data_IF_705109668162
#
_entry.id   IF_705109668162
#
_cell.length_a   1.000
_cell.length_b   1.000
_cell.length_c   1.000
_cell.angle_alpha   90.00
_cell.angle_beta   90.00
_cell.angle_gamma   90.00
#
_symmetry.space_group_name_H-M   'P 1'
#
loop_
_entity.id
_entity.type
_entity.pdbx_description
1 polymer ?
#
# COMPACT_ATOMS: atom_id res chain seq x y z
N UNK A 1 8.30 -1.14 -15.64
CA UNK A 1 7.67 -2.05 -15.88
C UNK A 1 7.69 -2.74 -14.39
N UNK A 2 7.01 -3.82 -14.42
CA UNK A 2 6.56 -4.66 -13.47
C UNK A 2 7.87 -5.63 -13.12
N UNK A 3 8.49 -6.43 -13.84
CA UNK A 3 8.87 -7.53 -14.71
C UNK A 3 10.81 -6.50 -13.45
N UNK A 4 10.81 -5.14 -13.83
CA UNK A 4 12.06 -4.15 -13.56
C UNK A 4 12.10 -4.30 -12.05
N UNK A 5 10.68 -4.53 -11.30
CA UNK A 5 11.25 -4.22 -9.75
C UNK A 5 11.09 -5.86 -9.22
N UNK A 6 11.24 -6.97 -10.32
CA UNK A 6 11.84 -8.11 -9.86
C UNK A 6 13.48 -8.53 -9.87
N UNK A 7 14.23 -7.68 -8.25
CA UNK A 7 15.66 -8.10 -8.62
C UNK A 7 16.38 -9.31 -8.70
N UNK A 8 15.70 -10.53 -8.18
CA UNK A 8 16.04 -11.19 -8.05
C UNK A 8 15.03 -12.68 -8.64
N UNK A 9 15.29 -13.96 -9.00
CA UNK A 9 14.79 -14.92 -9.11
C UNK A 9 15.38 -15.99 -8.57
N UNK A 10 14.05 -16.67 -8.01
CA UNK A 10 14.54 -18.04 -6.73
C UNK A 10 15.84 -18.87 -7.41
N UNK A 11 15.85 -19.04 -8.64
CA UNK A 11 16.72 -19.99 -9.51
C UNK A 11 18.45 -18.69 -9.69
N UNK A 12 17.97 -17.54 -9.61
CA UNK A 12 19.44 -16.57 -9.62
C UNK A 12 20.11 -16.45 -8.49
N UNK A 13 19.03 -16.52 -7.23
CA UNK A 13 19.15 -16.49 -5.91
C UNK A 13 19.97 -17.61 -5.26
N UNK A 14 19.51 -18.95 -5.56
CA UNK A 14 20.11 -19.92 -5.59
C UNK A 14 21.59 -20.52 -6.36
N UNK A 15 21.51 -20.07 -7.51
CA UNK A 15 22.88 -20.22 -8.24
C UNK A 15 24.03 -19.15 -7.41
N UNK A 16 23.40 -17.96 -7.04
CA UNK A 16 24.50 -16.71 -6.61
C UNK A 16 24.84 -16.90 -5.12
N UNK A 17 24.31 -17.54 -4.31
CA UNK A 17 24.05 -17.63 -2.97
C UNK A 17 24.29 -18.71 -2.39
N UNK A 18 23.76 -20.00 -3.14
CA UNK A 18 23.87 -21.65 -2.86
C UNK A 18 22.24 -21.12 -1.57
N UNK A 19 21.38 -20.37 -1.78
CA UNK A 19 20.48 -20.90 -0.91
C UNK A 19 19.08 -20.95 -1.43
N UNK A 20 18.41 -22.29 -1.18
CA UNK A 20 17.03 -22.74 -1.36
C UNK A 20 15.99 -21.84 -0.77
N UNK A 21 15.41 -20.55 -2.05
CA UNK A 21 14.39 -20.05 -1.70
C UNK A 21 13.19 -20.74 -2.05
N UNK A 22 12.44 -21.20 -1.27
CA UNK A 22 11.09 -21.26 -1.38
C UNK A 22 9.57 -20.87 -1.26
N UNK A 23 9.25 -20.12 -2.67
CA UNK A 23 8.09 -19.08 -2.48
C UNK A 23 7.23 -19.96 -2.56
N UNK A 24 5.65 -19.38 -2.16
CA UNK A 24 4.77 -19.79 -1.61
C UNK A 24 4.52 -20.91 -0.36
N UNK A 25 5.28 -20.79 0.66
CA UNK A 25 5.31 -21.53 1.38
C UNK A 25 5.64 -21.19 2.47
N UNK A 26 4.57 -20.65 3.89
CA UNK A 26 4.29 -19.95 4.53
C UNK A 26 4.99 -20.48 5.75
N UNK A 27 5.39 -20.15 6.98
CA UNK A 27 5.64 -20.88 8.04
C UNK A 27 4.32 -20.47 9.34
N UNK A 28 4.19 -21.74 9.68
CA UNK A 28 2.91 -21.11 10.30
C UNK A 28 3.09 -21.16 12.06
N UNK A 29 3.99 -21.87 12.13
CA UNK A 29 4.45 -22.21 14.05
C UNK A 29 5.99 -22.63 14.00
N UNK A 30 6.41 -22.14 15.11
CA UNK A 30 8.07 -22.11 15.19
C UNK A 30 7.68 -22.84 16.67
N UNK A 31 8.77 -24.27 16.58
CA UNK A 31 8.92 -24.90 18.04
C UNK A 31 10.67 -25.04 18.30
N UNK A 32 10.60 -24.09 19.16
CA UNK A 32 12.34 -23.67 19.33
C UNK A 32 12.87 -24.46 20.01
N UNK A 33 11.74 -25.39 20.95
CA UNK A 33 12.77 -26.10 21.92
C UNK A 33 13.20 -27.72 21.05
N UNK A 34 12.18 -28.06 19.98
CA UNK A 34 13.00 -29.08 18.93
C UNK A 34 13.79 -28.06 17.70
N UNK A 35 14.14 -26.94 17.27
CA UNK A 35 14.47 -26.34 16.22
C UNK A 35 13.87 -26.75 14.91
N UNK A 36 12.38 -26.62 15.47
CA UNK A 36 11.78 -27.40 14.06
C UNK A 36 10.62 -26.01 13.39
N UNK A 37 10.51 -25.14 12.36
CA UNK A 37 9.30 -25.29 11.98
C UNK A 37 8.01 -26.03 11.08
N UNK A 38 7.11 -25.07 11.34
CA UNK A 38 6.03 -25.44 10.36
C UNK A 38 5.47 -24.55 9.85
N UNK A 39 5.67 -25.41 8.11
CA UNK A 39 5.68 -24.41 7.13
C UNK A 39 3.93 -25.51 6.37
N UNK A 40 3.76 -24.47 6.06
CA UNK A 40 2.18 -24.60 5.09
C UNK A 40 2.76 -24.20 3.06
N UNK A 41 2.62 -25.32 2.80
CA UNK A 41 2.54 -24.79 0.89
C UNK A 41 1.03 -24.04 1.00
N UNK A 42 1.21 -22.90 0.32
CA UNK A 42 0.39 -22.39 0.42
C UNK A 42 -0.78 -22.77 -0.84
N UNK A 43 -0.43 -23.11 -1.92
CA UNK A 43 -0.97 -23.36 -2.91
C UNK A 43 -1.61 -24.98 -2.67
N UNK A 44 -1.21 -25.57 -2.32
CA UNK A 44 -1.84 -26.72 -2.10
C UNK A 44 -2.36 -27.14 -0.55
N UNK A 45 -2.07 -26.65 0.32
CA UNK A 45 -2.50 -26.75 1.92
C UNK A 45 -1.68 -27.50 2.37
N UNK A 46 -0.51 -28.50 2.03
CA UNK A 46 0.22 -29.38 2.67
C UNK A 46 1.17 -28.69 3.69
N UNK A 47 0.73 -29.51 4.89
CA UNK A 47 1.57 -28.97 5.95
C UNK A 47 3.43 -30.29 5.93
N UNK A 48 4.54 -29.48 6.34
CA UNK A 48 5.77 -30.22 6.33
C UNK A 48 6.16 -29.49 7.67
N UNK A 49 7.15 -30.01 8.07
CA UNK A 49 8.36 -30.00 9.17
C UNK A 49 9.55 -29.82 8.56
N UNK A 50 10.43 -28.24 8.60
CA UNK A 50 11.70 -28.26 8.54
C UNK A 50 12.56 -27.58 9.94
N UNK A 51 13.68 -28.66 10.24
CA UNK A 51 14.41 -28.19 11.40
C UNK A 51 15.50 -27.41 10.82
N UNK A 52 16.31 -26.56 11.56
CA UNK A 52 17.04 -26.25 11.66
C UNK A 52 18.23 -26.05 13.01
N UNK A 53 19.02 -25.21 12.26
CA UNK A 53 20.04 -25.24 13.69
C UNK A 53 20.30 -23.74 14.17
N UNK A 54 20.13 -22.92 13.40
CA UNK A 54 19.90 -21.47 13.54
C UNK A 54 19.02 -20.78 12.33
N UNK A 55 18.01 -19.98 13.20
CA UNK A 55 16.58 -19.35 12.82
C UNK A 55 17.00 -17.87 12.42
N UNK A 56 16.61 -17.17 11.18
CA UNK A 56 16.74 -15.82 11.07
C UNK A 56 15.33 -15.71 10.57
N UNK A 57 14.80 -14.72 11.33
CA UNK A 57 13.18 -14.16 11.08
C UNK A 57 12.89 -12.81 10.41
N UNK A 58 12.35 -12.63 9.52
CA UNK A 58 12.65 -11.74 8.48
C UNK A 58 11.29 -11.81 7.73
N UNK A 59 10.63 -11.63 8.65
CA UNK A 59 8.77 -11.76 7.84
C UNK A 59 7.89 -10.36 7.66
N UNK A 60 8.56 -9.73 7.44
CA UNK A 60 8.51 -8.43 6.87
C UNK A 60 6.93 -7.70 7.95
N UNK A 61 6.52 -6.64 7.13
CA UNK A 61 5.49 -5.74 7.78
C UNK A 61 4.20 -6.05 7.29
N UNK A 62 3.40 -6.07 7.68
CA UNK A 62 1.70 -5.58 6.87
C UNK A 62 1.39 -4.48 7.15
N UNK A 63 0.73 -3.18 6.22
CA UNK A 63 0.03 -2.09 6.66
C UNK A 63 -1.21 -2.27 7.25
N UNK A 64 -0.83 -1.21 8.66
CA UNK A 64 -1.60 -1.30 9.56
C UNK A 64 -3.43 -0.67 9.03
N UNK A 65 -4.45 -0.71 9.49
CA UNK A 65 -5.62 -0.21 8.71
C UNK A 65 -6.07 -0.02 9.82
N UNK A 66 -6.25 1.08 10.44
CA UNK A 66 -6.95 1.68 11.52
C UNK A 66 -8.35 1.20 11.51
N UNK A 67 -9.17 0.95 12.57
CA UNK A 67 -10.90 0.10 13.17
C UNK A 67 -11.89 1.49 12.65
N UNK A 68 -11.81 2.36 12.15
CA UNK A 68 -12.38 3.19 11.37
C UNK A 68 -13.80 2.72 10.33
N UNK A 69 -14.89 3.17 10.10
CA UNK A 69 -15.78 2.74 8.81
C UNK A 69 -15.31 2.71 8.04
N UNK A 70 -15.60 2.31 6.75
CA UNK A 70 -15.71 2.06 6.10
C UNK A 70 -13.96 1.32 5.09
N UNK A 71 -13.12 1.59 6.18
CA UNK A 71 -11.91 1.15 5.96
C UNK A 71 -11.46 0.30 4.65
N UNK A 72 -12.67 -0.74 5.00
CA UNK A 72 -12.54 -2.09 3.91
C UNK A 72 -13.13 -1.87 2.73
N UNK A 73 -13.59 -0.64 2.51
CA UNK A 73 -14.06 -0.54 0.76
C UNK A 73 -13.42 -0.59 0.37
N UNK A 74 -13.89 -1.10 -1.07
CA UNK A 74 -12.90 -1.33 -2.13
C UNK A 74 -12.01 -0.52 -2.95
N UNK A 75 -12.61 0.75 -2.59
CA UNK A 75 -11.71 2.12 -3.13
C UNK A 75 -10.45 2.55 -1.97
N UNK A 76 -10.48 1.56 -1.01
CA UNK A 76 -9.49 2.16 0.11
C UNK A 76 -8.21 0.79 -0.18
N UNK A 77 -7.19 1.29 -0.94
CA UNK A 77 -5.98 0.49 -0.98
C UNK A 77 -5.01 0.97 0.34
N UNK A 78 -3.89 -0.11 -0.26
CA UNK A 78 -2.75 0.37 0.72
C UNK A 78 -1.51 -0.52 0.06
N UNK A 79 -0.31 0.24 0.10
CA UNK A 79 0.89 -0.14 -0.85
C UNK A 79 1.99 -1.06 0.04
N UNK A 80 2.34 -1.80 -0.36
CA UNK A 80 3.03 -2.81 0.15
C UNK A 80 4.64 -3.48 -0.56
N UNK A 81 3.22 -4.15 -1.53
CA UNK A 81 3.97 -5.19 -2.25
C UNK A 81 3.65 -4.62 -3.55
N UNK A 82 3.65 -5.51 -4.60
CA UNK A 82 3.52 -5.78 -6.38
C UNK A 82 2.26 -6.13 -6.60
N UNK A 83 1.57 -7.00 -5.74
CA UNK A 83 0.44 -7.11 -6.13
C UNK A 83 -0.23 -5.93 -5.41
N UNK A 84 -0.03 -4.94 -4.41
CA UNK A 84 -1.07 -4.02 -4.20
C UNK A 84 -0.69 -2.73 -5.06
N UNK A 85 0.45 -2.70 -5.82
CA UNK A 85 0.42 -1.72 -6.70
C UNK A 85 -0.71 -2.30 -8.11
N UNK A 86 -0.71 -3.33 -8.50
CA UNK A 86 -1.41 -3.64 -9.65
C UNK A 86 -2.78 -3.82 -9.16
N UNK A 87 -3.10 -3.84 -8.31
CA UNK A 87 -4.86 -3.18 -7.59
C UNK A 87 -4.73 -1.78 -7.77
N UNK A 88 -4.04 -1.24 -7.35
CA UNK A 88 -3.95 0.39 -7.61
C UNK A 88 -4.25 0.52 -9.02
N UNK A 89 -3.56 0.54 -9.58
CA UNK A 89 -3.20 0.25 -10.66
C UNK A 89 -4.43 -0.04 -11.82
N UNK A 90 -5.19 -1.23 -11.38
CA UNK A 90 -6.40 -1.55 -12.60
C UNK A 90 -7.11 -0.77 -11.41
N UNK A 91 -7.81 -0.20 -10.50
CA UNK A 91 -8.53 0.60 -9.88
C UNK A 91 -8.58 2.09 -10.60
N UNK A 92 -7.42 2.75 -10.99
CA UNK A 92 -6.59 3.36 -11.52
C UNK A 92 -7.35 3.71 -13.05
N UNK A 93 -6.94 2.45 -13.82
CA UNK A 93 -7.25 2.40 -14.71
C UNK A 93 -9.02 2.22 -15.35
N UNK A 94 -9.36 1.63 -14.58
CA UNK A 94 -11.04 1.03 -14.92
C UNK A 94 -12.02 2.06 -14.04
N UNK A 95 -11.53 3.33 -12.80
CA UNK A 95 -12.36 4.21 -12.31
C UNK A 95 -11.88 5.25 -13.41
N UNK A 96 -10.81 5.30 -13.54
CA UNK A 96 -10.14 7.08 -14.31
C UNK A 96 -10.47 7.89 -13.12
N UNK A 97 -10.20 7.80 -11.57
CA UNK A 97 -10.35 8.96 -11.10
C UNK A 97 -9.80 10.86 -10.89
N UNK A 98 -10.97 11.27 -10.55
CA UNK A 98 -10.29 12.84 -10.94
C UNK A 98 -9.51 13.21 -9.56
N UNK A 99 -9.58 12.34 -8.84
CA UNK A 99 -9.11 13.31 -7.55
C UNK A 99 -8.97 11.69 -7.00
N UNK A 100 -7.54 11.59 -5.57
CA UNK A 100 -7.25 10.51 -4.61
C UNK A 100 -6.66 11.59 -3.51
N UNK A 101 -7.21 10.40 -2.44
CA UNK A 101 -6.83 11.36 -1.06
C UNK A 101 -5.85 9.83 -0.67
N UNK A 102 -4.68 10.34 -0.05
CA UNK A 102 -3.43 9.83 0.35
C UNK A 102 -3.47 9.98 1.82
N UNK A 103 -3.69 9.14 2.90
CA UNK A 103 -3.38 9.14 4.40
C UNK A 103 -2.07 8.89 4.65
N UNK A 104 -1.35 9.93 5.31
CA UNK A 104 -0.05 9.33 5.84
C UNK A 104 0.70 10.18 5.07
N UNK A 105 1.78 11.23 5.51
CA UNK A 105 2.66 12.04 5.00
C UNK A 105 4.40 11.37 5.40
N UNK A 106 4.35 10.13 5.31
CA UNK A 106 5.50 9.47 4.76
C UNK A 106 6.27 9.36 3.56
N UNK A 107 7.32 8.42 3.70
CA UNK A 107 7.76 8.13 2.24
C UNK A 107 7.39 7.62 1.63
N UNK A 108 6.04 6.60 1.88
CA UNK A 108 5.15 6.06 0.43
C UNK A 108 3.86 6.81 0.47
N UNK A 109 3.80 7.64 1.01
CA UNK A 109 2.48 8.88 0.70
C UNK A 109 3.17 9.77 0.26
N UNK A 110 4.60 10.61 0.32
CA UNK A 110 5.27 11.38 -1.13
C UNK A 110 5.37 10.91 -2.49
N UNK A 111 5.70 9.33 -2.07
CA UNK A 111 5.85 8.61 -3.50
C UNK A 111 4.57 8.66 -4.04
N UNK A 112 3.46 8.09 -3.93
CA UNK A 112 1.77 7.79 -4.00
C UNK A 112 1.52 9.47 -4.21
N UNK A 113 1.95 10.28 -3.85
CA UNK A 113 0.86 11.34 -4.45
C UNK A 113 1.91 12.64 -5.29
N UNK A 114 3.26 12.01 -5.66
CA UNK A 114 3.73 12.18 -6.81
C UNK A 114 3.22 11.58 -7.75
N UNK A 115 3.41 10.19 -7.85
CA UNK A 115 2.81 9.40 -8.91
C UNK A 115 1.33 9.39 -9.35
N UNK A 116 0.47 9.72 -8.28
CA UNK A 116 -0.87 9.89 -8.53
C UNK A 116 -1.11 11.87 -9.30
N UNK A 117 -0.13 12.61 -8.80
CA UNK A 117 0.10 14.03 -9.81
C UNK A 117 0.34 13.66 -11.17
N UNK A 118 1.49 13.21 -11.12
CA UNK A 118 2.34 12.56 -12.69
C UNK A 118 1.12 11.86 -13.95
N UNK A 119 -0.17 11.26 -13.07
CA UNK A 119 -1.37 10.90 -14.28
C UNK A 119 -2.26 12.02 -14.05
N UNK A 120 -2.27 12.90 -13.73
CA UNK A 120 -3.13 14.33 -13.51
C UNK A 120 -4.14 14.32 -12.74
N UNK A 121 -4.44 13.51 -11.58
CA UNK A 121 -5.35 12.92 -10.39
C UNK A 121 -5.27 14.11 -9.61
N UNK A 122 -5.77 14.93 -9.19
CA UNK A 122 -5.82 15.90 -8.25
C UNK A 122 -5.98 14.84 -6.57
N UNK A 123 -4.73 15.38 -6.14
CA UNK A 123 -4.21 14.51 -4.70
C UNK A 123 -5.09 15.57 -3.35
N UNK A 124 -5.37 15.27 -2.43
CA UNK A 124 -5.30 15.58 -0.80
C UNK A 124 -4.50 14.45 -0.15
N UNK A 125 -3.00 15.54 1.00
CA UNK A 125 -2.58 14.36 1.63
C UNK A 125 -3.11 14.56 3.09
N UNK A 126 -4.05 13.29 3.66
CA UNK A 126 -4.04 14.20 4.96
C UNK A 126 -2.68 13.05 5.87
N UNK A 127 -2.21 14.18 6.97
CA UNK A 127 -1.21 13.83 7.93
C UNK A 127 -1.52 14.47 9.26
N UNK A 128 -1.61 13.36 10.11
CA UNK A 128 -1.97 13.12 11.15
C UNK A 128 -1.35 14.43 12.50
N UNK A 129 0.29 14.57 12.01
CA UNK A 129 1.06 15.57 12.33
C UNK A 129 1.08 16.21 11.76
N UNK A 130 1.98 17.71 12.47
CA UNK A 130 2.11 18.78 12.35
C UNK A 130 3.07 19.01 10.79
N UNK A 131 3.68 17.91 10.54
CA UNK A 131 4.49 17.80 9.70
C UNK A 131 4.42 16.54 8.32
N UNK A 132 4.48 16.38 7.26
CA UNK A 132 5.37 15.95 6.72
C UNK A 132 6.49 14.89 6.70
N UNK A 133 6.79 13.79 6.93
CA UNK A 133 8.70 12.97 6.78
C UNK A 133 8.82 13.41 8.36
N UNK A 134 8.04 12.97 9.01
CA UNK A 134 8.37 13.14 10.44
C UNK A 134 10.01 12.73 10.93
N UNK A 135 10.67 11.53 10.45
CA UNK A 135 12.20 11.52 10.75
C UNK A 135 13.06 12.81 9.78
N UNK A 136 12.82 14.03 9.34
CA UNK A 136 13.61 14.39 9.23
C UNK A 136 13.02 15.88 9.99
N UNK A 137 14.14 17.01 10.13
CA UNK A 137 13.63 18.34 10.95
C UNK A 137 12.84 19.15 10.19
N UNK A 138 12.51 19.92 11.12
CA UNK A 138 10.98 20.94 10.50
C UNK A 138 11.44 21.52 9.50
N UNK A 139 12.70 22.12 9.81
CA UNK A 139 12.86 23.26 8.15
C UNK A 139 12.81 22.44 6.94
N UNK A 140 13.55 21.18 6.94
CA UNK A 140 13.76 20.77 5.92
C UNK A 140 12.13 19.79 5.63
N UNK A 141 11.60 19.82 6.24
CA UNK A 141 9.56 19.41 6.33
C UNK A 141 8.84 20.53 5.44
N UNK A 142 9.33 21.13 6.26
CA UNK A 142 8.80 22.90 5.96
C UNK A 142 9.04 23.31 4.14
N UNK A 143 10.42 22.89 3.64
CA UNK A 143 10.73 23.08 1.72
C UNK A 143 9.69 21.67 1.17
N UNK A 144 9.07 20.85 2.04
CA UNK A 144 8.31 19.38 1.21
C UNK A 144 6.93 19.90 1.35
N UNK A 145 6.77 20.75 2.27
CA UNK A 145 4.66 21.67 2.34
C UNK A 145 5.37 22.36 1.22
N UNK A 146 6.30 23.79 0.98
CA UNK A 146 6.45 24.07 0.09
C UNK A 146 5.96 23.55 -1.33
N UNK A 147 6.79 22.49 -1.56
CA UNK A 147 6.48 21.78 -2.90
C UNK A 147 5.14 21.39 -3.24
N UNK A 148 4.91 20.90 -2.44
CA UNK A 148 2.91 20.26 -2.28
C UNK A 148 2.56 20.92 -2.85
N UNK A 149 2.39 22.03 -1.86
CA UNK A 149 1.52 23.31 -1.80
C UNK A 149 1.56 24.09 -3.86
N UNK A 150 2.34 24.39 -4.05
CA UNK A 150 3.22 24.97 -5.28
C UNK A 150 2.58 23.62 -6.17
N UNK A 151 2.90 22.45 -6.42
CA UNK A 151 2.82 21.26 -7.06
C UNK A 151 0.64 21.15 -6.99
N UNK A 152 -0.01 22.24 -6.04
CA UNK A 152 -1.37 22.04 -6.30
C UNK A 152 -2.11 21.00 -5.39
N UNK A 153 -1.36 19.97 -4.57
CA UNK A 153 -1.54 19.15 -3.62
C UNK A 153 -2.14 19.81 -2.54
N UNK A 154 -3.40 19.70 -2.32
CA UNK A 154 -4.36 19.66 -0.73
C UNK A 154 -3.62 19.01 0.02
N UNK A 155 -2.80 20.11 0.93
CA UNK A 155 -2.13 19.40 2.04
C UNK A 155 -2.61 19.65 3.61
N UNK A 156 -3.03 18.76 4.24
CA UNK A 156 -4.02 18.81 5.30
C UNK A 156 -3.05 17.94 6.50
N UNK A 157 -2.33 19.06 7.07
CA UNK A 157 -1.29 18.39 8.79
C UNK A 157 -2.42 18.75 9.49
N UNK A 158 -2.15 17.68 10.77
CA UNK A 158 -2.77 17.74 12.50
C UNK A 158 -4.54 17.15 11.51
N UNK A 159 -4.36 16.17 10.36
CA UNK A 159 -5.55 15.99 10.28
C UNK A 159 -5.65 14.60 9.98
N UNK A 160 -6.51 13.46 10.47
CA UNK A 160 -6.95 12.47 11.09
C UNK A 160 -7.83 11.83 10.08
N UNK A 161 -7.66 10.69 9.58
CA UNK A 161 -9.14 10.08 8.78
C UNK A 161 -9.57 9.56 9.85
N UNK A 162 -11.08 10.03 9.92
CA UNK A 162 -12.12 9.38 10.76
C UNK A 162 -13.37 8.29 10.56
N UNK A 163 -13.46 8.46 8.84
CA UNK A 163 -14.45 7.10 8.23
C UNK A 163 -13.73 7.24 6.68
N UNK A 164 -14.59 6.59 6.04
CA UNK A 164 -14.55 6.70 4.22
C UNK A 164 -16.05 6.22 4.09
N UNK A 165 -17.32 7.27 3.69
CA UNK A 165 -18.48 6.85 3.20
C UNK A 165 -18.30 6.80 1.62
N UNK A 166 -18.85 5.66 1.11
CA UNK A 166 -19.10 5.89 -0.19
C UNK A 166 -20.80 6.37 -0.16
N UNK A 167 -20.87 7.49 -1.58
CA UNK A 167 -21.91 8.17 -1.63
C UNK A 167 -22.05 7.84 -2.85
N UNK A 168 -23.79 6.64 -2.86
CA UNK A 168 -24.56 6.40 -4.22
C UNK A 168 -24.79 8.14 -4.94
N UNK A 169 -24.26 8.01 -6.19
CA UNK A 169 -24.82 9.06 -7.04
C UNK A 169 -25.96 8.87 -7.84
N UNK A 170 -27.10 8.85 -7.39
CA UNK A 170 -28.22 8.81 -7.91
C UNK A 170 -28.01 9.85 -8.90
N UNK A 171 -28.67 8.66 -10.59
CA UNK A 171 -28.19 9.87 -11.41
C UNK A 171 -29.79 10.65 -11.59
N UNK A 172 -29.18 11.43 -12.49
CA UNK A 172 -30.55 12.62 -12.40
C UNK A 172 -31.23 12.66 -13.18
N UNK A 173 -32.46 12.83 -12.50
CA UNK A 173 -33.87 12.03 -13.16
C UNK A 173 -34.04 12.58 -14.70
N UNK A 174 -34.05 12.21 -15.45
CA UNK A 174 -34.60 12.83 -16.93
C UNK A 174 -35.26 14.38 -16.36
N UNK A 175 -35.38 15.54 -16.78
CA UNK A 175 -36.11 16.86 -16.67
C UNK A 175 -37.15 16.25 -17.75
N UNK A 176 -37.96 16.27 -17.07
CA UNK A 176 -39.31 16.29 -17.99
C UNK A 176 -40.06 16.78 -18.90
N UNK A 177 -39.27 16.52 -20.07
CA UNK A 177 -39.74 17.51 -21.76
C UNK A 177 -40.96 17.92 -21.20
N UNK A 178 -41.55 19.04 -20.86
CA UNK A 178 -42.60 19.38 -20.93
C UNK A 178 -43.31 19.60 -22.13
N UNK A 179 -44.09 18.61 -23.01
CA UNK A 179 -44.91 19.21 -24.03
C UNK A 179 -45.55 20.04 -23.98
N UNK A 180 -45.53 21.60 -24.84
CA UNK A 180 -46.15 22.42 -25.28
C UNK A 180 -46.77 22.14 -26.87
#
# INVERSE_FOLDING_TARGET
TRDALLLQTPESFRHRFNVDVRVFNEVIAIDKHKKEVTVRRVLTGEIYLESYDKLLLSPGASPVKPPIPGINSHYVFSLRNIPDMDQILSSLLLNQPQHATVVGGGFIGLEMVEALHHRGIKVTLLELSDQVMAPVDREMANMLHQKLVEKGVDLRLNTGLAAVTELEIQPAEPEATGEY
#
